data_IF_955155573396
#
_entry.id   IF_955155573396
#
_cell.length_a   1.000
_cell.length_b   1.000
_cell.length_c   1.000
_cell.angle_alpha   90.00
_cell.angle_beta   90.00
_cell.angle_gamma   90.00
#
_symmetry.space_group_name_H-M   'P 1'
#
loop_
_entity.id
_entity.type
_entity.pdbx_description
1 polymer ?
#
# COMPACT_ATOMS: atom_id res chain seq x y z
N UNK A 1 -13.42 -60.20 37.86
CA UNK A 1 -12.34 -59.26 37.79
C UNK A 1 -13.33 -58.08 37.89
N UNK A 2 -13.29 -56.83 38.33
CA UNK A 2 -14.25 -55.51 38.71
C UNK A 2 -14.25 -54.93 37.46
N UNK A 3 -15.30 -54.63 36.82
CA UNK A 3 -15.01 -52.99 36.53
C UNK A 3 -16.07 -51.95 37.03
N UNK A 4 -15.24 -51.12 37.08
CA UNK A 4 -15.50 -49.79 37.64
C UNK A 4 -16.54 -48.78 36.77
N UNK A 5 -17.43 -48.72 36.71
CA UNK A 5 -18.76 -47.48 36.58
C UNK A 5 -17.85 -46.42 36.82
N UNK A 6 -18.00 -45.11 35.92
CA UNK A 6 -17.87 -43.91 35.87
C UNK A 6 -19.36 -43.49 35.58
N UNK A 7 -20.06 -43.10 36.52
CA UNK A 7 -21.02 -41.93 36.05
C UNK A 7 -20.97 -40.86 35.89
N UNK A 8 -21.31 -39.97 34.60
CA UNK A 8 -21.58 -38.81 34.08
C UNK A 8 -22.49 -37.58 35.14
N UNK A 9 -21.84 -36.59 34.75
CA UNK A 9 -22.83 -35.63 35.34
C UNK A 9 -22.46 -34.91 34.66
N UNK A 10 -23.39 -34.20 33.65
CA UNK A 10 -23.66 -33.42 32.41
C UNK A 10 -24.74 -32.73 32.75
N UNK A 11 -24.82 -31.73 33.58
CA UNK A 11 -25.88 -30.98 33.66
C UNK A 11 -26.33 -30.23 32.40
N UNK A 12 -27.29 -29.44 32.07
CA UNK A 12 -27.80 -29.05 30.98
C UNK A 12 -27.73 -27.54 31.06
N UNK A 13 -27.20 -26.63 30.52
CA UNK A 13 -27.26 -25.46 30.62
C UNK A 13 -26.09 -23.96 30.89
N UNK A 14 -25.45 -23.72 29.42
CA UNK A 14 -24.91 -23.05 29.06
C UNK A 14 -24.27 -23.07 28.15
N UNK A 15 -24.93 -22.70 26.97
CA UNK A 15 -24.25 -22.45 25.73
C UNK A 15 -25.23 -22.33 24.14
N UNK A 16 -26.20 -21.74 24.46
CA UNK A 16 -26.97 -20.64 23.29
C UNK A 16 -26.87 -19.37 23.29
N UNK A 17 -26.60 -18.87 23.74
CA UNK A 17 -26.47 -17.28 23.52
C UNK A 17 -25.26 -16.70 23.20
N UNK A 18 -23.96 -17.50 22.88
CA UNK A 18 -22.89 -17.00 22.65
C UNK A 18 -22.57 -16.90 21.16
N UNK A 19 -22.86 -17.80 20.42
CA UNK A 19 -22.60 -18.16 19.17
C UNK A 19 -23.41 -17.33 18.11
N UNK A 20 -24.80 -16.74 18.20
CA UNK A 20 -24.91 -15.68 17.78
C UNK A 20 -24.31 -14.27 17.71
N UNK A 21 -23.73 -13.61 18.86
CA UNK A 21 -23.32 -12.17 19.26
C UNK A 21 -21.48 -12.36 18.53
N UNK A 22 -20.81 -13.87 18.63
CA UNK A 22 -19.62 -14.00 18.17
C UNK A 22 -19.86 -14.24 16.55
N UNK A 23 -20.88 -15.04 15.97
CA UNK A 23 -21.05 -14.75 14.71
C UNK A 23 -21.78 -13.54 14.37
N UNK A 24 -22.00 -12.13 14.89
CA UNK A 24 -22.21 -11.39 14.62
C UNK A 24 -21.19 -10.45 14.31
N UNK A 25 -19.92 -10.72 15.23
CA UNK A 25 -19.26 -10.30 15.47
C UNK A 25 -18.03 -10.24 14.12
N UNK A 26 -17.89 -11.65 13.92
CA UNK A 26 -16.81 -12.47 13.07
C UNK A 26 -17.96 -11.81 11.42
N UNK A 27 -19.05 -11.60 11.92
CA UNK A 27 -19.45 -11.16 10.00
C UNK A 27 -19.11 -9.29 9.89
N UNK A 28 -19.16 -8.83 10.82
CA UNK A 28 -18.43 -7.59 11.08
C UNK A 28 -17.24 -7.43 10.73
N UNK A 29 -16.87 -8.33 11.37
CA UNK A 29 -15.08 -8.49 10.57
C UNK A 29 -14.77 -8.89 9.22
N UNK A 30 -15.64 -10.19 8.69
CA UNK A 30 -15.57 -9.76 7.27
C UNK A 30 -16.05 -9.68 6.54
N UNK A 31 -17.54 -8.85 6.61
CA UNK A 31 -18.15 -8.15 5.89
C UNK A 31 -17.58 -6.69 6.29
N UNK A 32 -17.16 -6.17 6.12
CA UNK A 32 -16.86 -4.56 6.88
C UNK A 32 -18.43 -4.37 5.59
N UNK A 33 -19.05 -3.46 6.10
CA UNK A 33 -20.36 -2.16 5.55
C UNK A 33 -18.97 -1.71 4.43
N UNK A 34 -19.50 -2.08 3.40
CA UNK A 34 -18.70 -1.12 2.00
C UNK A 34 -19.06 0.42 2.20
N UNK A 35 -17.86 0.66 2.59
CA UNK A 35 -18.31 2.37 2.92
C UNK A 35 -18.53 2.94 1.50
N UNK A 36 -19.76 3.99 1.43
CA UNK A 36 -20.28 4.63 0.28
C UNK A 36 -19.35 5.19 -0.58
N UNK A 37 -18.32 5.76 -0.47
CA UNK A 37 -17.34 5.88 -0.66
C UNK A 37 -15.78 5.17 -0.25
N UNK A 38 -14.82 4.87 -1.26
CA UNK A 38 -14.06 4.19 -0.79
C UNK A 38 -12.51 4.73 0.13
N UNK A 39 -12.86 5.94 0.31
CA UNK A 39 -11.56 6.90 0.90
C UNK A 39 -12.17 6.57 2.43
N UNK A 40 -13.43 6.71 2.70
CA UNK A 40 -13.85 6.02 4.19
C UNK A 40 -13.21 5.36 4.91
N UNK A 41 -12.48 3.99 4.41
CA UNK A 41 -11.25 3.08 4.98
C UNK A 41 -10.45 3.90 5.48
N UNK A 42 -9.65 4.55 4.48
CA UNK A 42 -8.31 5.87 5.23
C UNK A 42 -8.92 6.49 6.40
N UNK A 43 -10.14 7.40 6.16
CA UNK A 43 -10.64 8.63 7.29
C UNK A 43 -10.85 7.51 8.22
N UNK A 44 -11.31 6.14 8.21
CA UNK A 44 -11.44 5.15 9.62
C UNK A 44 -9.96 4.49 10.40
N UNK A 45 -9.51 4.56 9.19
CA UNK A 45 -7.98 4.32 10.09
C UNK A 45 -7.15 4.93 10.48
N UNK A 46 -7.43 6.18 10.15
CA UNK A 46 -7.03 7.64 11.14
C UNK A 46 -7.75 7.86 12.18
N UNK A 47 -8.86 7.71 12.52
CA UNK A 47 -9.91 7.56 13.51
C UNK A 47 -9.83 6.69 14.48
N UNK A 48 -9.35 5.22 14.14
CA UNK A 48 -8.90 4.26 14.89
C UNK A 48 -7.84 4.43 15.29
N UNK A 49 -6.30 4.95 14.82
CA UNK A 49 -5.44 5.38 15.45
C UNK A 49 -5.98 6.72 16.64
N UNK A 50 -6.15 7.86 16.36
CA UNK A 50 -7.03 8.58 17.29
C UNK A 50 -7.30 7.70 18.22
N UNK A 51 -8.18 6.86 17.90
CA UNK A 51 -8.74 6.35 19.70
C UNK A 51 -8.40 5.67 20.00
N UNK A 52 -7.70 4.51 19.79
CA UNK A 52 -6.92 3.46 20.55
C UNK A 52 -5.65 3.03 19.95
N UNK A 53 -4.81 4.04 19.50
CA UNK A 53 -3.76 4.27 18.87
C UNK A 53 -2.71 4.20 20.65
N UNK A 54 -1.88 3.17 20.81
CA UNK A 54 -0.84 2.96 21.70
C UNK A 54 0.40 4.21 21.83
N UNK A 55 0.63 4.97 22.24
CA UNK A 55 1.41 6.16 22.33
C UNK A 55 2.40 5.09 22.33
N UNK A 56 3.72 5.76 21.92
CA UNK A 56 4.93 5.39 21.55
C UNK A 56 6.02 6.65 21.36
N UNK A 57 7.27 6.39 21.82
CA UNK A 57 8.14 7.23 21.48
C UNK A 57 9.04 6.69 20.15
N UNK A 58 9.45 7.58 19.26
CA UNK A 58 9.81 7.40 17.88
C UNK A 58 11.86 7.54 17.97
N UNK A 59 12.46 7.32 16.88
CA UNK A 59 13.69 7.90 16.63
C UNK A 59 13.51 9.51 16.09
N UNK A 60 12.31 9.99 15.75
CA UNK A 60 12.63 11.51 15.35
C UNK A 60 12.35 12.43 16.67
N UNK A 61 11.91 11.48 17.54
CA UNK A 61 11.59 12.26 19.40
C UNK A 61 10.04 13.02 19.38
N UNK A 62 9.41 13.00 18.08
CA UNK A 62 8.26 13.53 18.26
C UNK A 62 7.57 12.59 18.78
N UNK A 63 7.17 11.38 18.46
CA UNK A 63 6.36 10.15 19.24
C UNK A 63 4.87 10.06 18.17
N UNK A 64 4.58 9.03 18.43
CA UNK A 64 3.34 8.45 17.90
C UNK A 64 2.28 8.03 18.45
N UNK A 65 1.28 7.82 17.45
CA UNK A 65 0.16 7.24 18.04
C UNK A 65 0.32 6.05 17.11
N UNK A 66 -0.08 4.42 17.62
CA UNK A 66 0.06 3.38 16.70
C UNK A 66 -0.95 2.17 16.68
N UNK A 67 -1.47 1.79 15.38
CA UNK A 67 -2.46 0.36 15.73
C UNK A 67 -1.31 -0.76 14.95
N UNK A 68 -1.28 -1.60 15.18
CA UNK A 68 -0.91 -2.81 14.39
C UNK A 68 -1.76 -3.99 13.77
N UNK A 69 -1.35 -4.12 12.77
CA UNK A 69 -2.01 -5.22 11.35
C UNK A 69 -3.20 -4.56 11.52
N UNK A 70 -3.88 -3.73 10.14
CA UNK A 70 -4.83 -3.17 9.59
C UNK A 70 -4.61 -3.39 8.11
N UNK A 71 -5.92 -3.20 7.40
CA UNK A 71 -5.93 -3.68 5.87
C UNK A 71 -7.08 -2.65 5.01
N UNK A 72 -6.43 -1.95 3.67
CA UNK A 72 -7.70 -1.52 3.51
C UNK A 72 -7.98 -1.79 1.82
N UNK A 73 -8.58 -1.95 1.39
CA UNK A 73 -8.95 -2.24 0.33
C UNK A 73 -9.94 -1.35 -0.87
N UNK A 74 -8.88 -1.22 -1.90
CA UNK A 74 -9.83 -0.49 -3.22
C UNK A 74 -10.13 -0.95 -4.86
N UNK A 75 -11.36 -0.76 -4.92
CA UNK A 75 -11.72 -1.62 -6.26
C UNK A 75 -11.44 -0.71 -7.30
N UNK A 76 -10.14 -0.99 -7.98
CA UNK A 76 -9.95 -0.04 -8.80
C UNK A 76 -11.02 0.52 -10.02
N UNK A 77 -11.55 -0.45 -10.40
CA UNK A 77 -12.99 -0.44 -11.28
C UNK A 77 -13.79 0.77 -10.81
N UNK A 78 -13.45 1.27 -10.00
CA UNK A 78 -14.43 2.55 -9.39
C UNK A 78 -14.04 3.40 -9.18
N UNK A 79 -12.85 3.86 -10.00
CA UNK A 79 -11.96 5.35 -9.93
C UNK A 79 -10.70 5.06 -9.22
N UNK A 80 -9.59 6.05 -9.45
CA UNK A 80 -8.04 5.89 -9.26
C UNK A 80 -7.85 6.87 -7.76
N UNK A 81 -7.72 5.28 -6.68
CA UNK A 81 -7.66 5.83 -5.26
C UNK A 81 -6.96 7.21 -5.17
N UNK A 82 -6.89 8.46 -6.06
CA UNK A 82 -6.14 9.40 -5.42
C UNK A 82 -6.72 10.48 -3.98
N UNK A 83 -6.44 10.43 -2.78
CA UNK A 83 -7.43 10.78 -1.68
C UNK A 83 -7.81 12.36 -2.30
N UNK A 84 -9.13 12.61 -1.23
CA UNK A 84 -10.04 14.03 -2.00
C UNK A 84 -9.88 14.63 -0.39
N UNK A 85 -9.79 14.33 0.34
CA UNK A 85 -10.25 15.03 1.73
C UNK A 85 -8.89 16.23 1.55
N UNK A 86 -7.87 15.45 1.45
CA UNK A 86 -6.61 16.71 1.21
C UNK A 86 -6.06 16.33 -0.27
N UNK A 87 -6.10 17.83 -0.57
CA UNK A 87 -5.33 17.49 -2.15
C UNK A 87 -3.86 16.83 -2.21
N UNK A 88 -3.44 15.95 -2.86
CA UNK A 88 -2.24 15.37 -3.24
C UNK A 88 -1.51 15.82 -4.22
N UNK A 89 -0.09 15.55 -4.25
CA UNK A 89 0.87 16.24 -5.38
C UNK A 89 0.79 14.79 -6.19
N UNK A 90 0.20 14.82 -7.16
CA UNK A 90 -0.04 13.80 -8.08
C UNK A 90 1.12 13.26 -8.82
N UNK A 91 1.80 14.72 -9.37
CA UNK A 91 3.23 14.40 -10.45
C UNK A 91 4.19 14.18 -9.29
N UNK A 92 4.16 14.24 -8.04
CA UNK A 92 5.33 13.45 -7.43
C UNK A 92 5.01 11.95 -6.98
N UNK A 93 4.33 11.74 -6.74
CA UNK A 93 3.39 9.98 -6.70
C UNK A 93 3.70 9.60 -8.28
N UNK A 94 3.22 9.86 -9.31
CA UNK A 94 3.75 8.99 -10.76
C UNK A 94 5.14 9.13 -10.69
N UNK A 95 6.10 10.60 -10.31
CA UNK A 95 7.64 10.33 -10.86
C UNK A 95 8.37 9.66 -10.25
N UNK A 96 7.78 9.27 -8.53
CA UNK A 96 8.60 8.66 -7.67
C UNK A 96 8.77 6.87 -8.27
N UNK A 97 6.83 6.42 -8.60
CA UNK A 97 6.82 5.29 -8.91
C UNK A 97 7.51 5.04 -10.42
N UNK A 98 7.94 5.91 -11.29
CA UNK A 98 8.58 5.93 -12.56
C UNK A 98 10.10 6.07 -12.07
N UNK A 99 10.84 6.30 -11.39
CA UNK A 99 11.98 6.50 -10.08
C UNK A 99 12.15 5.15 -9.96
N UNK A 100 11.67 4.72 -9.45
CA UNK A 100 11.60 2.91 -8.65
C UNK A 100 12.28 2.24 -10.24
N UNK A 101 11.13 2.29 -10.62
CA UNK A 101 10.91 1.11 -12.03
C UNK A 101 12.09 1.36 -13.04
N UNK A 102 12.68 2.61 -12.55
CA UNK A 102 14.16 2.68 -13.34
C UNK A 102 15.23 2.00 -12.78
N UNK A 103 14.79 1.84 -11.36
CA UNK A 103 16.14 0.82 -11.09
C UNK A 103 16.78 2.40 -10.30
N UNK A 104 16.72 3.25 -10.23
CA UNK A 104 17.56 4.83 -9.46
C UNK A 104 17.05 4.16 -8.42
N UNK A 105 18.47 5.25 -7.77
CA UNK A 105 18.72 5.27 -6.42
C UNK A 105 19.28 7.08 -6.33
N UNK A 106 19.76 7.49 -7.08
CA UNK A 106 19.59 9.39 -7.03
C UNK A 106 18.57 10.14 -7.17
N UNK A 107 18.66 11.01 -6.33
CA UNK A 107 17.89 12.07 -6.08
C UNK A 107 17.53 13.07 -7.80
N UNK A 108 18.60 13.19 -7.78
CA UNK A 108 18.77 14.02 -9.17
C UNK A 108 18.17 13.57 -10.37
N UNK A 109 17.33 13.02 -10.72
CA UNK A 109 16.67 12.17 -11.93
C UNK A 109 14.90 13.01 -11.19
N UNK A 110 14.82 13.20 -10.02
CA UNK A 110 13.65 13.43 -9.53
C UNK A 110 13.57 14.93 -9.44
N UNK A 111 14.86 15.63 -8.95
CA UNK A 111 14.66 17.02 -8.78
C UNK A 111 14.83 17.82 -9.83
N UNK A 112 15.40 16.96 -11.42
CA UNK A 112 15.38 17.92 -12.53
C UNK A 112 13.83 18.12 -12.94
N UNK A 113 12.88 17.23 -11.99
CA UNK A 113 11.42 17.30 -12.72
C UNK A 113 10.68 17.92 -11.59
N UNK A 114 11.27 18.42 -10.83
CA UNK A 114 10.79 19.63 -9.32
C UNK A 114 10.40 18.75 -8.23
N UNK A 115 10.96 17.30 -8.23
CA UNK A 115 10.30 16.96 -6.98
C UNK A 115 11.27 16.77 -6.44
N UNK A 116 11.26 17.04 -4.91
CA UNK A 116 12.29 16.58 -3.88
C UNK A 116 11.72 16.12 -2.72
N UNK A 117 11.01 14.71 -2.68
CA UNK A 117 10.14 14.21 -1.49
C UNK A 117 11.07 13.25 -1.01
N UNK A 118 12.43 12.86 -1.50
CA UNK A 118 13.48 12.08 -0.90
C UNK A 118 15.12 13.05 -0.63
N UNK A 119 14.60 14.16 -1.15
CA UNK A 119 15.83 15.24 -0.40
C UNK A 119 16.61 15.04 0.69
N UNK A 120 15.48 15.23 1.86
CA UNK A 120 15.95 15.34 3.64
C UNK A 120 16.65 13.73 3.54
N UNK A 121 16.59 12.65 3.29
CA UNK A 121 17.25 11.74 3.30
C UNK A 121 18.67 11.21 2.43
N UNK A 122 19.13 11.83 0.98
CA UNK A 122 19.98 11.75 0.15
C UNK A 122 21.20 12.01 0.50
N UNK A 123 22.27 11.49 0.40
CA UNK A 123 24.08 12.34 0.78
C UNK A 123 23.95 13.34 0.20
N UNK A 124 24.99 13.68 0.44
CA UNK A 124 25.80 15.27 -0.42
C UNK A 124 25.81 15.18 -2.19
N UNK A 125 25.98 13.42 -2.78
CA UNK A 125 26.22 13.49 -3.95
C UNK A 125 24.40 13.15 -4.48
N UNK A 126 23.35 13.09 -3.75
CA UNK A 126 22.05 12.70 -3.98
C UNK A 126 21.93 11.46 -4.25
N UNK A 127 23.17 10.36 -3.34
CA UNK A 127 22.57 8.92 -3.48
C UNK A 127 21.67 8.39 -1.92
N UNK A 128 20.50 7.99 -1.74
CA UNK A 128 19.37 6.93 -1.21
C UNK A 128 20.41 5.53 -0.77
N UNK A 129 21.42 4.90 -1.48
CA UNK A 129 21.56 3.92 -1.48
C UNK A 129 21.20 2.67 -1.56
N UNK A 130 21.17 1.07 -1.50
CA UNK A 130 20.55 0.57 -2.38
C UNK A 130 18.93 0.20 -2.04
N UNK A 131 18.12 1.43 -2.02
CA UNK A 131 16.68 1.21 -1.79
C UNK A 131 15.90 0.63 -2.77
N UNK A 132 14.73 0.73 -2.36
CA UNK A 132 13.34 0.00 -3.44
C UNK A 132 13.86 -0.21 -5.27
N UNK A 133 14.25 1.04 -5.71
CA UNK A 133 14.26 0.44 -7.60
C UNK A 133 15.37 -0.22 -7.34
N UNK A 134 16.76 -0.26 -6.54
CA UNK A 134 18.13 -1.04 -6.53
C UNK A 134 17.15 -2.70 -6.42
N UNK A 135 16.74 -2.64 -4.96
CA UNK A 135 15.73 -4.00 -5.08
C UNK A 135 14.90 -4.69 -5.95
N UNK A 136 14.35 -4.01 -6.60
CA UNK A 136 13.08 -3.88 -7.61
C UNK A 136 13.74 -4.62 -8.95
N UNK A 137 14.93 -4.20 -9.49
CA UNK A 137 15.10 -4.14 -10.67
C UNK A 137 16.66 -4.45 -10.40
N UNK A 138 17.59 -4.53 -9.96
CA UNK A 138 18.49 -5.47 -9.82
C UNK A 138 19.25 -5.72 -8.32
N UNK A 139 18.32 -6.80 -8.08
CA UNK A 139 19.07 -7.69 -6.64
C UNK A 139 20.41 -8.47 -7.14
N UNK A 140 20.82 -8.30 -6.32
CA UNK A 140 22.33 -8.73 -6.05
C UNK A 140 22.32 -10.70 -6.10
N UNK A 141 22.73 -11.18 -6.00
CA UNK A 141 22.28 -13.01 -5.72
C UNK A 141 23.54 -12.82 -5.80
N UNK A 142 23.43 -14.34 -5.02
CA UNK A 142 24.93 -14.06 -4.50
C UNK A 142 26.33 -14.81 -5.46
N UNK A 143 25.58 -15.78 -6.50
CA UNK A 143 26.29 -16.03 -7.59
C UNK A 143 26.70 -15.15 -8.53
N UNK A 144 26.33 -13.92 -8.16
CA UNK A 144 27.13 -12.86 -9.29
C UNK A 144 25.68 -12.30 -9.99
N UNK A 145 24.53 -12.96 -10.22
CA UNK A 145 23.64 -12.77 -11.01
C UNK A 145 22.76 -11.31 -10.91
N UNK A 146 22.43 -10.23 -11.69
CA UNK A 146 21.31 -9.42 -11.03
C UNK A 146 19.95 -10.33 -11.20
N UNK A 147 19.10 -9.99 -10.13
CA UNK A 147 17.90 -10.53 -10.82
C UNK A 147 16.69 -9.25 -10.96
N UNK A 148 16.47 -9.05 -12.03
CA UNK A 148 15.25 -7.68 -12.39
C UNK A 148 13.77 -8.72 -11.63
N UNK A 149 13.60 -8.18 -11.02
CA UNK A 149 12.35 -8.86 -9.80
C UNK A 149 11.06 -8.09 -10.74
N UNK A 150 10.94 -6.98 -11.17
CA UNK A 150 9.40 -6.20 -11.99
C UNK A 150 9.41 -6.95 -13.25
N UNK A 151 10.59 -7.31 -14.24
CA UNK A 151 10.64 -7.89 -15.96
C UNK A 151 10.32 -9.31 -15.45
N UNK A 152 10.78 -9.86 -14.42
CA UNK A 152 10.17 -11.54 -14.04
C UNK A 152 8.89 -11.22 -13.85
N UNK A 153 8.73 -10.59 -12.91
CA UNK A 153 6.80 -10.69 -12.08
C UNK A 153 5.70 -10.62 -13.92
N UNK A 154 6.34 -9.63 -13.99
CA UNK A 154 5.71 -9.23 -15.43
C UNK A 154 5.49 -10.46 -16.23
N UNK A 155 6.78 -10.40 -16.38
CA UNK A 155 6.77 -11.78 -17.87
C UNK A 155 5.85 -12.98 -17.18
N UNK A 156 6.23 -13.69 -15.99
CA UNK A 156 5.51 -14.95 -15.08
C UNK A 156 3.92 -14.88 -15.16
N UNK A 157 3.41 -13.15 -14.81
CA UNK A 157 2.23 -12.96 -14.99
C UNK A 157 1.42 -13.37 -16.73
N UNK A 158 2.34 -12.66 -17.57
CA UNK A 158 1.70 -13.08 -18.81
C UNK A 158 2.09 -14.83 -19.40
N UNK A 159 2.62 -15.36 -18.65
CA UNK A 159 2.63 -16.74 -19.01
C UNK A 159 2.07 -17.93 -18.01
N UNK A 160 2.26 -17.58 -17.10
CA UNK A 160 1.27 -18.13 -15.84
C UNK A 160 0.50 -17.50 -14.99
N UNK A 161 -0.88 -17.19 -15.02
CA UNK A 161 -1.61 -15.80 -14.59
C UNK A 161 -1.70 -16.62 -13.43
N UNK A 162 -2.32 -17.94 -13.10
CA UNK A 162 -2.49 -18.57 -11.88
C UNK A 162 -1.51 -18.88 -11.05
N UNK A 163 -0.49 -18.52 -10.99
CA UNK A 163 0.94 -18.12 -10.11
C UNK A 163 0.69 -17.49 -9.14
N UNK A 164 1.17 -18.80 -7.84
CA UNK A 164 1.47 -17.81 -6.36
C UNK A 164 2.66 -17.17 -5.94
N UNK A 165 3.47 -17.15 -6.86
CA UNK A 165 4.69 -16.52 -7.04
C UNK A 165 4.71 -15.04 -7.82
N UNK A 166 3.81 -14.29 -7.93
CA UNK A 166 4.44 -13.08 -8.48
C UNK A 166 4.93 -12.01 -7.15
N UNK A 167 5.33 -12.16 -6.46
CA UNK A 167 6.20 -11.68 -5.58
C UNK A 167 7.35 -10.66 -5.95
N UNK A 168 7.16 -9.12 -5.39
CA UNK A 168 8.44 -8.53 -5.30
C UNK A 168 8.85 -7.71 -4.16
N UNK A 169 10.07 -8.10 -3.82
CA UNK A 169 10.59 -7.44 -2.20
C UNK A 169 11.72 -6.57 -2.64
N UNK A 170 11.62 -5.38 -1.33
CA UNK A 170 12.76 -4.47 -1.48
C UNK A 170 13.31 -4.70 -0.06
N UNK A 171 12.63 -5.96 1.13
CA UNK A 171 13.41 -5.85 2.08
C UNK A 171 14.63 -6.87 1.90
N UNK A 172 15.72 -6.50 1.81
CA UNK A 172 16.68 -7.48 1.51
C UNK A 172 17.89 -7.03 3.40
N UNK A 173 18.00 -8.09 4.30
CA UNK A 173 18.63 -7.90 5.21
C UNK A 173 19.96 -7.81 4.95
N UNK A 174 20.53 -7.90 3.54
CA UNK A 174 21.95 -8.08 3.62
C UNK A 174 22.09 -6.85 3.12
N UNK A 175 21.23 -5.48 3.03
CA UNK A 175 21.68 -4.22 2.16
C UNK A 175 20.74 -3.52 2.95
N UNK A 176 20.04 -3.83 3.81
CA UNK A 176 19.01 -2.82 4.78
C UNK A 176 19.72 -1.85 5.72
N UNK A 177 20.75 -2.19 5.95
CA UNK A 177 21.99 -1.37 6.82
C UNK A 177 22.37 0.05 6.23
N UNK A 178 22.99 -0.53 4.68
CA UNK A 178 23.09 0.56 3.50
C UNK A 178 22.36 1.38 3.25
N UNK A 179 21.10 1.23 3.42
CA UNK A 179 20.05 2.44 2.73
C UNK A 179 19.94 3.33 4.00
N UNK A 180 19.76 4.88 3.02
CA UNK A 180 19.13 5.56 3.98
C UNK A 180 18.19 5.47 4.55
N UNK A 181 17.03 5.21 4.07
CA UNK A 181 15.90 4.71 4.69
C UNK A 181 15.34 3.40 4.93
N UNK A 182 15.41 2.29 5.43
CA UNK A 182 15.06 0.93 5.12
C UNK A 182 13.30 1.02 4.86
N UNK A 183 13.35 0.11 3.81
CA UNK A 183 11.92 0.23 2.95
C UNK A 183 10.99 -0.35 3.84
N UNK A 184 10.28 0.77 4.23
CA UNK A 184 8.56 0.97 4.71
C UNK A 184 7.33 -0.12 4.26
N UNK A 185 7.51 -0.15 2.24
CA UNK A 185 6.89 -0.76 1.84
C UNK A 185 7.69 -2.05 1.38
N UNK A 186 7.55 -2.96 2.54
CA UNK A 186 8.96 -4.10 1.94
C UNK A 186 8.14 -5.32 1.07
N UNK A 187 6.92 -5.46 0.76
CA UNK A 187 6.93 -6.59 -0.69
C UNK A 187 5.65 -6.35 -1.00
N UNK A 188 5.54 -6.65 -2.08
CA UNK A 188 4.05 -6.83 -2.74
C UNK A 188 3.55 -7.85 -3.73
N UNK A 189 2.21 -8.26 -3.89
CA UNK A 189 2.36 -9.61 -4.54
C UNK A 189 0.95 -9.46 -5.72
N UNK A 190 1.11 -9.83 -6.72
CA UNK A 190 0.42 -9.44 -7.54
C UNK A 190 -0.98 -11.16 -7.74
N UNK A 191 -2.01 -10.97 -7.80
CA UNK A 191 -3.21 -12.27 -7.73
C UNK A 191 -3.74 -11.63 -9.00
N UNK A 192 -3.92 -12.64 -10.18
CA UNK A 192 -5.14 -12.66 -11.06
C UNK A 192 -6.16 -13.53 -10.80
N UNK A 193 -7.59 -12.80 -10.79
CA UNK A 193 -8.70 -13.54 -11.00
C UNK A 193 -9.18 -14.02 -11.74
N UNK A 194 -9.50 -15.38 -12.25
CA UNK A 194 -10.30 -15.73 -13.66
C UNK A 194 -11.43 -14.62 -13.47
N UNK A 195 -11.88 -14.62 -15.13
CA UNK A 195 -13.09 -13.90 -15.50
C UNK A 195 -14.14 -14.40 -16.49
N UNK A 196 -15.13 -14.46 -16.53
CA UNK A 196 -16.06 -15.16 -17.72
C UNK A 196 -15.64 -14.42 -19.48
N UNK A 197 -14.75 -13.51 -19.36
CA UNK A 197 -13.97 -13.23 -20.42
C UNK A 197 -12.92 -14.04 -20.93
N UNK A 198 -12.32 -14.40 -20.20
CA UNK A 198 -11.18 -15.28 -20.41
C UNK A 198 -9.84 -13.76 -19.86
N UNK A 199 -10.26 -12.56 -20.01
CA UNK A 199 -9.10 -11.87 -19.50
C UNK A 199 -8.38 -11.56 -18.36
N UNK A 200 -9.44 -12.21 -17.11
CA UNK A 200 -8.64 -12.07 -15.51
C UNK A 200 -8.41 -10.78 -15.01
N UNK A 201 -9.23 -10.69 -13.78
CA UNK A 201 -8.84 -9.24 -13.45
C UNK A 201 -7.36 -9.06 -12.10
N UNK A 202 -6.67 -8.41 -12.51
CA UNK A 202 -5.00 -8.26 -11.65
C UNK A 202 -5.72 -7.39 -10.59
N UNK A 203 -5.28 -8.13 -9.32
CA UNK A 203 -4.93 -7.01 -7.94
C UNK A 203 -3.24 -7.26 -7.41
N UNK A 204 -3.22 -5.97 -6.69
CA UNK A 204 -1.96 -6.22 -5.81
C UNK A 204 -2.11 -6.29 -4.34
N UNK A 205 -1.73 -6.43 -3.79
CA UNK A 205 -1.35 -6.72 -2.30
C UNK A 205 -0.20 -6.11 -1.69
N UNK A 206 -0.02 -4.95 -0.99
CA UNK A 206 1.18 -4.23 -0.73
C UNK A 206 1.36 -4.85 1.49
N UNK A 207 2.65 -5.18 1.26
CA UNK A 207 2.32 -5.57 2.92
C UNK A 207 3.55 -3.92 3.36
N UNK A 208 3.10 -2.78 3.94
CA UNK A 208 3.84 -2.14 4.70
C UNK A 208 3.95 -1.97 6.19
N UNK A 209 5.19 -2.26 6.47
CA UNK A 209 6.14 -2.54 7.54
C UNK A 209 5.33 -1.44 8.61
N UNK A 210 5.69 -0.17 8.38
CA UNK A 210 5.85 0.94 8.77
C UNK A 210 5.07 2.26 8.23
N UNK A 211 4.51 2.76 8.24
CA UNK A 211 3.26 3.55 7.67
C UNK A 211 2.70 5.10 8.38
N UNK A 212 3.46 6.20 8.18
CA UNK A 212 2.89 7.06 8.74
C UNK A 212 1.33 7.35 7.45
N UNK A 213 0.73 7.37 8.83
CA UNK A 213 -0.57 7.29 7.86
C UNK A 213 -0.95 8.71 7.20
N UNK A 214 -0.52 9.83 7.71
CA UNK A 214 -0.75 11.00 7.42
C UNK A 214 -0.40 12.05 6.54
N UNK A 215 1.26 11.35 5.85
CA UNK A 215 1.64 11.84 5.18
C UNK A 215 2.18 10.82 4.21
N UNK A 216 2.71 10.00 4.34
CA UNK A 216 2.87 8.29 3.65
C UNK A 216 2.14 7.90 2.68
N UNK A 217 1.29 7.33 3.82
CA UNK A 217 -0.13 5.97 3.43
C UNK A 217 -0.75 6.95 2.14
N UNK A 218 -1.21 7.70 1.67
CA UNK A 218 -2.10 8.72 0.78
C UNK A 218 -0.68 8.27 -1.11
N UNK A 219 -0.04 8.73 -1.08
CA UNK A 219 1.29 8.44 -1.67
C UNK A 219 1.05 7.06 -1.95
N UNK A 220 1.68 6.15 -0.83
CA UNK A 220 1.41 4.79 -1.50
C UNK A 220 -0.12 4.09 -1.91
N UNK A 221 -0.72 4.55 -1.35
CA UNK A 221 -2.30 4.15 -1.78
C UNK A 221 -2.14 4.32 -3.97
N UNK A 222 -1.91 5.73 -3.90
CA UNK A 222 -1.77 6.08 -5.27
C UNK A 222 -0.81 5.36 -5.92
N UNK A 223 0.24 5.57 -5.35
CA UNK A 223 1.37 4.77 -5.98
C UNK A 223 1.21 3.08 -7.29
N UNK A 224 1.04 2.52 -5.71
CA UNK A 224 0.35 0.83 -6.20
C UNK A 224 -0.67 0.37 -6.70
N UNK A 225 -1.61 1.96 -6.23
CA UNK A 225 -2.88 1.54 -7.60
C UNK A 225 -2.60 1.78 -8.97
N UNK A 226 -1.21 2.85 -9.25
CA UNK A 226 -1.07 3.17 -10.60
C UNK A 226 -0.03 1.81 -10.66
N UNK A 227 0.64 1.24 -10.09
CA UNK A 227 1.43 0.27 -10.37
C UNK A 227 0.40 -1.28 -11.19
N UNK A 228 -0.75 -1.26 -10.22
CA UNK A 228 -1.33 -2.58 -10.89
C UNK A 228 -2.25 -2.00 -11.96
N UNK A 229 -2.40 -0.99 -12.34
CA UNK A 229 -2.90 -0.12 -13.13
C UNK A 229 -1.87 -0.69 -14.68
N UNK A 230 -0.60 -0.18 -14.24
CA UNK A 230 0.24 -0.56 -15.34
C UNK A 230 0.34 -1.72 -15.98
N UNK A 231 0.57 -2.75 -14.70
CA UNK A 231 0.82 -4.38 -14.75
C UNK A 231 -0.30 -4.60 -15.31
N UNK A 232 -1.12 -4.86 -15.60
CA UNK A 232 -2.89 -5.14 -15.61
C UNK A 232 -2.45 -4.51 -17.63
N UNK A 233 -2.18 -3.35 -17.78
CA UNK A 233 -2.42 -2.88 -19.16
C UNK A 233 -1.41 -3.77 -20.03
N UNK A 234 -0.18 -3.84 -19.25
CA UNK A 234 0.96 -4.08 -20.21
C UNK A 234 0.87 -5.75 -20.47
N UNK A 235 -0.19 -6.78 -19.31
CA UNK A 235 0.03 -7.67 -19.17
C UNK A 235 -1.28 -8.57 -19.92
N UNK A 236 -2.50 -7.27 -20.20
CA UNK A 236 -3.55 -7.84 -21.01
C UNK A 236 -4.62 -8.31 -19.86
N UNK A 237 -4.78 -7.68 -18.76
CA UNK A 237 -5.41 -8.38 -17.61
C UNK A 237 -6.46 -6.55 -17.31
N UNK A 238 -7.69 -6.95 -16.65
CA UNK A 238 -8.55 -5.67 -16.75
C UNK A 238 -7.73 -5.47 -15.09
N UNK A 239 -8.31 -4.32 -14.52
CA UNK A 239 -7.52 -3.95 -13.18
C UNK A 239 -8.58 -4.68 -12.23
N UNK A 240 -7.78 -5.20 -11.00
CA UNK A 240 -8.89 -5.74 -10.31
C UNK A 240 -8.98 -4.84 -8.47
N UNK A 241 -8.37 -5.24 -7.54
CA UNK A 241 -8.15 -4.61 -6.15
C UNK A 241 -6.99 -4.33 -5.97
N UNK A 242 -6.41 -2.60 -5.47
CA UNK A 242 -5.31 -2.92 -4.57
C UNK A 242 -5.71 -2.54 -2.96
N UNK A 243 -4.50 -3.66 -2.70
CA UNK A 243 -4.84 -4.23 -1.07
C UNK A 243 -3.84 -3.80 -0.51
N UNK A 244 -4.01 -2.93 0.87
CA UNK A 244 -3.19 -2.30 1.16
C UNK A 244 -2.96 -2.66 3.28
N UNK A 245 -2.15 -3.90 3.23
CA UNK A 245 -1.96 -4.38 4.72
C UNK A 245 -0.66 -3.67 5.50
N UNK A 246 -1.07 -3.54 6.34
CA UNK A 246 0.20 -2.25 7.01
C UNK A 246 0.77 -3.37 8.59
N UNK A 247 1.54 -3.69 8.38
CA UNK A 247 1.95 -3.91 10.08
C UNK A 247 1.77 -2.33 11.26
N UNK A 248 2.63 -1.88 11.34
CA UNK A 248 2.92 -0.36 12.55
C UNK A 248 2.08 0.54 11.41
N UNK A 249 0.61 0.68 11.88
CA UNK A 249 0.14 1.84 11.16
C UNK A 249 0.24 3.28 12.44
N UNK A 250 1.10 4.18 11.84
CA UNK A 250 0.53 5.09 12.84
C UNK A 250 0.83 6.91 12.51
N UNK A 251 0.01 7.69 13.32
CA UNK A 251 0.05 8.89 13.26
C UNK A 251 1.19 9.28 13.68
N UNK A 252 2.29 10.63 13.17
CA UNK A 252 2.95 11.31 14.80
C UNK A 252 2.44 12.22 15.07
N UNK A 253 2.29 12.70 16.24
CA UNK A 253 1.83 13.59 17.47
C UNK A 253 1.56 14.72 17.02
N UNK A 254 3.00 15.72 16.07
CA UNK A 254 2.78 16.60 15.67
C UNK A 254 1.90 16.75 14.40
N UNK A 255 0.60 15.55 13.87
CA UNK A 255 0.00 15.57 12.87
C UNK A 255 -1.43 15.51 13.76
N UNK A 256 -1.64 15.09 15.04
CA UNK A 256 -2.92 15.27 15.30
C UNK A 256 -4.02 16.12 15.17
N UNK A 257 -3.81 17.34 14.78
CA UNK A 257 -4.93 18.25 14.41
C UNK A 257 -4.98 18.33 12.63
N UNK A 258 -3.98 18.36 12.35
CA UNK A 258 -4.38 18.22 10.84
C UNK A 258 -5.02 16.39 10.44
N UNK A 259 -4.92 15.96 10.98
CA UNK A 259 -5.71 14.75 11.07
C UNK A 259 -7.09 14.79 11.45
N UNK A 260 -7.42 15.56 12.56
CA UNK A 260 -8.65 15.83 12.72
C UNK A 260 -9.30 17.01 11.59
N UNK A 261 -8.85 18.10 11.00
CA UNK A 261 -8.79 18.42 10.24
C UNK A 261 -9.54 17.57 8.92
N UNK A 262 -8.60 16.46 8.96
CA UNK A 262 -8.99 15.83 7.23
C UNK A 262 -10.59 15.11 7.88
N UNK A 263 -10.35 14.43 8.91
CA UNK A 263 -12.02 13.91 9.69
C UNK A 263 -13.23 14.93 9.45
N UNK A 264 -13.19 16.02 9.48
CA UNK A 264 -13.64 17.00 9.17
C UNK A 264 -14.34 16.74 7.90
N UNK A 265 -13.91 16.22 7.10
CA UNK A 265 -13.89 16.87 5.40
C UNK A 265 -14.60 15.59 4.78
N UNK A 266 -15.79 15.44 3.66
CA UNK A 266 -16.44 14.50 3.27
C UNK A 266 -15.83 14.32 2.00
N UNK A 267 -15.63 13.03 1.57
CA UNK A 267 -15.11 12.62 -0.05
C UNK A 267 -15.42 13.07 -0.56
N UNK A 268 -14.88 13.42 -1.81
CA UNK A 268 -15.13 13.62 -3.11
C UNK A 268 -15.01 12.53 -3.53
N UNK A 269 -15.62 12.42 -4.98
CA UNK A 269 -15.81 11.37 -6.35
C UNK A 269 -14.59 11.41 -6.47
N UNK A 270 -13.52 10.35 -6.45
CA UNK A 270 -12.17 10.01 -7.03
C UNK A 270 -11.78 10.18 -8.27
N UNK A 271 -10.95 10.80 -9.34
CA UNK A 271 -10.80 10.87 -10.27
C UNK A 271 -10.91 9.54 -11.27
N UNK A 272 -10.73 9.97 -12.55
CA UNK A 272 -10.42 8.46 -13.56
C UNK A 272 -8.74 8.67 -13.74
N UNK A 273 -7.69 7.82 -14.09
CA UNK A 273 -6.46 7.70 -14.59
C UNK A 273 -6.73 7.09 -15.90
N UNK A 274 -6.38 7.90 -16.99
CA UNK A 274 -6.45 7.34 -17.93
C UNK A 274 -4.80 6.98 -18.92
N UNK A 275 -4.13 5.60 -19.08
CA UNK A 275 -2.94 5.33 -19.15
C UNK A 275 -2.95 5.27 -20.76
N UNK A 276 -2.02 5.81 -21.52
CA UNK A 276 -1.11 5.58 -22.88
C UNK A 276 -1.17 4.31 -23.09
N UNK A 277 -1.09 3.68 -24.23
CA UNK A 277 -1.42 1.98 -25.21
C UNK A 277 0.41 2.49 -24.37
N UNK A 278 0.34 1.60 -23.71
CA UNK A 278 2.14 0.73 -23.46
C UNK A 278 1.92 -0.88 -23.84
N UNK A 279 2.88 -1.89 -24.03
CA UNK A 279 3.16 -2.80 -24.17
C UNK A 279 4.24 -3.32 -23.45
N UNK A 280 5.17 -2.07 -22.84
CA UNK A 280 6.19 -2.19 -21.71
C UNK A 280 6.05 -1.59 -21.04
N UNK A 281 6.51 -2.06 -19.53
CA UNK A 281 6.06 -1.77 -17.96
C UNK A 281 6.86 -0.51 -18.10
N UNK A 282 8.69 -0.05 -18.34
CA UNK A 282 9.44 0.35 -18.74
C UNK A 282 9.39 1.68 -19.83
N UNK A 283 8.45 1.36 -20.74
CA UNK A 283 8.42 2.34 -21.65
C UNK A 283 7.48 3.36 -21.17
N UNK A 284 6.73 3.29 -20.04
CA UNK A 284 5.75 4.55 -19.09
C UNK A 284 6.96 5.56 -19.16
N UNK A 285 6.49 7.19 -19.38
CA UNK A 285 6.93 8.38 -19.30
C UNK A 285 5.47 9.06 -18.40
N UNK A 286 6.19 10.58 -17.87
CA UNK A 286 5.01 11.23 -17.12
C UNK A 286 3.80 11.64 -17.87
N UNK A 287 3.93 11.58 -19.08
CA UNK A 287 3.31 12.28 -20.23
C UNK A 287 2.07 11.01 -20.44
N UNK A 288 2.22 9.84 -20.36
CA UNK A 288 1.64 8.48 -20.39
C UNK A 288 0.06 8.55 -19.55
N UNK A 289 0.31 9.54 -18.67
CA UNK A 289 -0.86 9.88 -17.44
C UNK A 289 -1.15 11.07 -17.36
N UNK A 290 -2.67 11.20 -17.86
CA UNK A 290 -3.63 12.03 -17.45
C UNK A 290 -4.74 11.29 -16.73
N UNK A 291 -4.63 12.25 -15.51
CA UNK A 291 -5.71 12.84 -14.58
C UNK A 291 -6.92 13.43 -14.69
N UNK A 292 -7.99 12.92 -14.83
CA UNK A 292 -9.31 13.63 -15.27
C UNK A 292 -9.85 13.37 -14.12
N UNK A 293 -10.80 14.64 -13.88
CA UNK A 293 -12.10 15.06 -12.77
C UNK A 293 -10.90 14.87 -11.55
N UNK A 294 -10.04 15.57 -11.16
CA UNK A 294 -9.48 15.46 -9.90
C UNK A 294 -9.95 16.70 -8.91
N UNK A 295 -11.00 16.81 -8.07
CA UNK A 295 -10.92 17.62 -7.38
C UNK A 295 -10.61 16.75 -5.95
N UNK A 296 -10.49 18.16 -5.22
CA UNK A 296 -9.97 18.20 -3.54
C UNK A 296 -9.94 18.76 -2.84
N UNK A 297 -10.42 19.17 -1.28
CA UNK A 297 -10.27 19.99 -0.81
C UNK A 297 -8.65 20.27 -0.15
N UNK A 298 -8.68 21.83 -0.07
CA UNK A 298 -7.08 21.96 0.03
C UNK A 298 -6.08 20.94 0.48
N UNK A 299 -4.57 21.31 0.14
CA UNK A 299 -3.58 20.33 0.88
C UNK A 299 -4.04 20.88 2.26
N UNK A 300 -2.91 20.22 3.56
CA UNK A 300 -2.69 20.44 5.08
C UNK A 300 -2.15 20.03 4.63
N UNK A 301 -1.04 21.22 5.52
CA UNK A 301 0.40 21.52 5.48
C UNK A 301 1.02 20.50 7.06
N UNK A 302 2.00 19.46 6.99
CA UNK A 302 2.30 18.98 8.06
C UNK A 302 3.54 18.81 7.87
N UNK A 303 4.50 18.83 9.16
CA UNK A 303 6.60 19.09 8.84
C UNK A 303 6.30 17.53 8.56
N UNK A 304 7.33 17.15 8.23
CA UNK A 304 8.01 15.96 8.24
C UNK A 304 8.57 15.69 9.25
N UNK A 305 8.56 14.57 10.08
CA UNK A 305 9.12 13.90 10.61
C UNK A 305 10.60 13.25 10.17
N UNK A 306 12.24 13.49 10.69
CA UNK A 306 13.06 12.96 10.29
C UNK A 306 14.16 12.52 11.27
#
# INVERSE_FOLDING_TARGET
>A
MRAVERQGLLGPGADSVDNRQAMSVIARIVAPDRPDHPERQYLALLADILEHGARREDRTGVGTLGVFGRQMRFDLSRGFPLLTTKRLHAKSIILELLWFLRGDTNVGWLQERGVTIWDEWADPDGELGPIYGKQWRSWAAPDGRTIDQIAKVVAQIRTDPSSRRHIVTAWNPADVDAMALPPCHCLFQFFVAPDDKGTGRLSCQLYQRSADVFLGVPFNIASYALLTLMVAQVTGHEPGEFVHTFGDAHLYLNHVEQAKEQLSREPLPFPTLRLAPRTDLFAFDYDDFALEGYRAHPSIKAPIAV
#
